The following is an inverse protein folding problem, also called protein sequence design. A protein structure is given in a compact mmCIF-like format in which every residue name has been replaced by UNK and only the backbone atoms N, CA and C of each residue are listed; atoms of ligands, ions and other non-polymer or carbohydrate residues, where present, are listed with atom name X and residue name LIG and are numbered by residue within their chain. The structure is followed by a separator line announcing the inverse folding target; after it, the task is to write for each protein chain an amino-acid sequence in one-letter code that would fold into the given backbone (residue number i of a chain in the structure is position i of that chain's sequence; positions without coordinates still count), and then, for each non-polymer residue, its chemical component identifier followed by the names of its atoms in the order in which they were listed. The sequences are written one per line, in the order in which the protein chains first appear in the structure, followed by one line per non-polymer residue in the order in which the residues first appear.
data_IF_419717306818
#
_entry.id   IF_419717306818
#
_cell.length_a   1.000
_cell.length_b   1.000
_cell.length_c   1.000
_cell.angle_alpha   90.00
_cell.angle_beta   90.00
_cell.angle_gamma   90.00
#
_symmetry.space_group_name_H-M   'P 1'
#
loop_
_entity.id
_entity.type
_entity.pdbx_description
1 polymer ?
#
# COMPACT_ATOMS: atom_id res chain seq x y z
N UNK A 1 16.08 32.88 -10.48
CA UNK A 1 16.83 31.70 -10.58
C UNK A 1 15.86 30.44 -10.02
N UNK A 2 15.26 29.69 -10.41
CA UNK A 2 13.99 28.92 -9.75
C UNK A 2 15.19 27.60 -9.95
N UNK A 3 15.01 26.96 -8.30
CA UNK A 3 15.39 26.14 -8.44
C UNK A 3 15.15 25.14 -8.81
N UNK A 4 15.29 24.82 -9.94
CA UNK A 4 14.98 22.80 -10.67
C UNK A 4 14.61 22.33 -9.50
N UNK A 5 13.86 21.62 -8.18
CA UNK A 5 13.51 20.50 -7.74
C UNK A 5 14.19 19.17 -8.77
N UNK A 6 15.47 18.48 -8.54
CA UNK A 6 15.80 17.17 -9.10
C UNK A 6 15.21 16.09 -8.65
N UNK A 7 14.36 16.02 -8.05
CA UNK A 7 13.15 14.85 -8.06
C UNK A 7 12.77 14.77 -9.51
N UNK A 8 13.07 13.63 -9.74
CA UNK A 8 12.31 12.59 -11.34
C UNK A 8 10.78 12.90 -10.56
N UNK A 9 9.71 12.85 -12.02
CA UNK A 9 8.68 13.28 -12.01
C UNK A 9 7.90 11.66 -11.21
N UNK A 10 6.87 11.60 -10.36
CA UNK A 10 6.37 10.32 -9.43
C UNK A 10 5.80 9.52 -10.79
N UNK A 11 5.89 8.29 -10.16
CA UNK A 11 5.70 7.28 -10.68
C UNK A 11 4.89 6.54 -10.05
N UNK A 12 3.91 7.23 -8.69
CA UNK A 12 3.00 6.67 -7.93
C UNK A 12 2.03 5.58 -8.79
N UNK A 13 1.17 5.91 -9.88
CA UNK A 13 0.73 5.02 -10.51
C UNK A 13 1.10 3.57 -11.20
N UNK A 14 2.38 3.52 -11.18
CA UNK A 14 3.42 2.15 -11.49
C UNK A 14 3.27 1.71 -9.48
N UNK A 15 3.91 2.27 -9.14
CA UNK A 15 3.62 1.95 -7.39
C UNK A 15 2.19 1.22 -6.96
N UNK A 16 1.31 2.27 -7.63
CA UNK A 16 -0.09 1.80 -7.19
C UNK A 16 -0.47 -0.10 -7.47
N UNK A 17 0.41 0.03 -9.20
CA UNK A 17 -0.35 -1.39 -9.53
C UNK A 17 1.02 -2.10 -8.80
N UNK A 18 1.96 -2.05 -8.71
CA UNK A 18 2.33 -2.97 -7.60
C UNK A 18 2.19 -3.38 -6.81
N UNK A 19 1.05 -1.93 -5.85
CA UNK A 19 0.59 -2.24 -4.51
C UNK A 19 -0.56 -3.02 -4.13
N UNK A 20 -1.55 -2.88 -5.82
CA UNK A 20 -2.54 -3.67 -6.07
C UNK A 20 -2.05 -5.17 -6.18
N UNK A 21 -1.00 -5.88 -6.62
CA UNK A 21 -0.90 -6.93 -7.33
C UNK A 21 -0.24 -7.46 -5.90
N UNK A 22 0.15 -7.05 -4.89
CA UNK A 22 0.95 -7.30 -3.71
C UNK A 22 -0.39 -7.41 -2.85
N UNK A 23 -1.68 -6.57 -2.48
CA UNK A 23 -2.52 -6.88 -1.96
C UNK A 23 -3.54 -8.09 -2.47
N UNK A 24 -3.54 -8.13 -4.09
CA UNK A 24 -4.09 -9.74 -4.58
C UNK A 24 -3.26 -11.03 -3.83
N UNK A 25 -1.81 -11.13 -3.95
CA UNK A 25 -1.35 -11.83 -3.24
C UNK A 25 -1.37 -12.19 -1.88
N UNK A 26 -1.65 -10.92 -1.43
CA UNK A 26 -1.73 -10.90 0.32
C UNK A 26 -3.31 -11.46 0.06
N UNK A 27 -4.77 -11.12 -0.32
CA UNK A 27 -5.87 -12.41 -0.28
C UNK A 27 -5.46 -13.43 -0.83
N UNK A 28 -4.47 -13.76 -1.62
CA UNK A 28 -4.21 -15.49 -2.08
C UNK A 28 -3.61 -16.10 -0.88
N UNK A 29 -2.36 -15.38 -0.11
CA UNK A 29 -1.99 -16.29 0.82
C UNK A 29 -2.62 -16.25 2.42
N UNK A 30 -3.81 -15.50 2.58
CA UNK A 30 -4.49 -15.04 3.90
C UNK A 30 -5.77 -16.05 3.67
N UNK A 31 -6.45 -16.43 2.38
CA UNK A 31 -7.29 -17.35 1.69
C UNK A 31 -8.61 -16.91 2.20
N UNK A 32 -9.82 -17.31 3.21
CA UNK A 32 -10.77 -16.78 3.15
C UNK A 32 -10.67 -15.93 4.15
N UNK A 33 -9.88 -15.33 4.75
CA UNK A 33 -9.90 -13.92 5.62
C UNK A 33 -10.00 -12.87 4.72
N UNK A 34 -11.14 -12.04 5.18
CA UNK A 34 -11.36 -11.01 4.64
C UNK A 34 -11.01 -9.65 5.72
N UNK A 35 -9.95 -8.72 4.82
CA UNK A 35 -10.01 -7.75 5.48
C UNK A 35 -10.16 -6.41 4.88
N UNK A 36 -10.03 -5.56 5.13
CA UNK A 36 -10.39 -4.08 4.61
C UNK A 36 -8.76 -3.36 4.39
N UNK A 37 -8.63 -2.35 3.08
CA UNK A 37 -7.16 -1.57 3.10
C UNK A 37 -7.64 -0.48 2.97
N UNK A 38 -7.45 0.59 2.82
CA UNK A 38 -7.30 2.24 2.38
C UNK A 38 -5.92 2.86 2.45
N UNK A 39 -6.18 4.11 1.61
CA UNK A 39 -4.94 5.12 0.89
C UNK A 39 -4.65 5.77 2.41
N UNK A 40 -3.57 5.84 2.55
CA UNK A 40 -3.25 6.87 4.06
C UNK A 40 -2.40 7.82 3.47
N UNK A 41 -1.53 8.45 3.94
CA UNK A 41 -1.13 9.69 4.63
C UNK A 41 -0.78 10.36 3.36
N UNK A 42 0.63 10.60 2.74
CA UNK A 42 0.96 11.78 0.93
C UNK A 42 -0.59 11.41 0.14
N UNK A 43 -0.75 10.05 -0.25
CA UNK A 43 -1.16 9.33 -0.88
C UNK A 43 -2.45 9.76 -0.88
N UNK A 44 -3.06 9.38 0.13
CA UNK A 44 -4.27 9.83 0.40
C UNK A 44 -5.23 11.01 0.44
N UNK A 45 -3.89 12.49 0.69
CA UNK A 45 -4.48 13.78 0.59
C UNK A 45 -4.02 14.35 -1.16
N UNK A 46 -2.83 13.24 -1.75
CA UNK A 46 -2.92 13.35 -3.06
C UNK A 46 -4.12 13.71 -4.03
N UNK A 47 -4.66 11.88 -3.69
CA UNK A 47 -6.22 11.58 -4.41
C UNK A 47 -7.12 12.61 -4.19
N UNK A 48 -7.55 12.97 -3.06
CA UNK A 48 -8.39 13.31 -2.47
C UNK A 48 -8.59 15.19 -3.02
N UNK A 49 -7.52 15.98 -2.63
CA UNK A 49 -7.35 17.27 -2.45
C UNK A 49 -6.42 17.60 -3.47
N UNK A 50 -5.87 16.87 -4.20
CA UNK A 50 -4.84 17.68 -5.03
C UNK A 50 -3.59 17.80 -4.19
N UNK A 51 -3.18 17.47 -2.77
CA UNK A 51 -2.56 18.60 -2.16
C UNK A 51 -1.02 18.61 -2.42
N UNK A 52 -0.56 17.49 -3.19
CA UNK A 52 0.77 17.42 -3.74
C UNK A 52 1.23 16.31 -4.49
N UNK A 53 1.93 15.72 -5.25
CA UNK A 53 2.57 14.84 -6.00
C UNK A 53 2.87 13.89 -5.32
N UNK A 54 2.61 12.77 -4.88
CA UNK A 54 3.36 11.10 -3.79
C UNK A 54 3.73 10.80 -4.74
N UNK A 55 4.99 10.54 -3.96
CA UNK A 55 6.44 10.20 -4.46
C UNK A 55 6.16 8.34 -4.07
N UNK A 56 5.73 8.16 -3.08
CA UNK A 56 5.11 6.75 -2.13
C UNK A 56 3.81 6.68 -2.21
N UNK A 57 3.22 5.00 -1.77
CA UNK A 57 1.84 4.57 -1.88
C UNK A 57 2.17 3.99 -0.49
N UNK A 58 0.93 4.50 0.30
CA UNK A 58 0.95 4.39 1.89
C UNK A 58 -0.71 3.68 1.42
N UNK A 59 -0.40 2.30 2.48
CA UNK A 59 -1.63 1.03 2.34
C UNK A 59 -1.88 0.66 4.02
N UNK A 60 -3.16 1.42 4.16
CA UNK A 60 -3.12 1.03 5.66
C UNK A 60 -4.21 -0.13 5.82
N UNK A 61 -3.73 -1.13 6.84
CA UNK A 61 -4.66 -2.65 6.84
C UNK A 61 -4.85 -2.59 8.55
N UNK A 62 -5.93 -2.86 8.69
CA UNK A 62 -6.83 -3.16 10.39
C UNK A 62 -6.09 -4.06 10.80
N UNK A 63 -5.35 -5.27 10.36
CA UNK A 63 -4.83 -5.80 11.17
C UNK A 63 -3.23 -6.46 11.07
N UNK A 64 -2.75 -6.40 12.05
CA UNK A 64 -1.18 -6.65 11.99
C UNK A 64 -1.18 -8.24 11.69
N UNK A 65 -1.62 -8.83 11.92
CA UNK A 65 -1.13 -10.53 11.07
C UNK A 65 -1.28 -10.43 9.66
N UNK A 66 -1.57 -9.75 9.09
CA UNK A 66 -2.00 -9.41 7.52
C UNK A 66 -0.24 -8.79 6.75
N UNK A 67 0.52 -8.37 7.98
CA UNK A 67 2.07 -7.93 7.46
C UNK A 67 3.03 -9.25 7.21
N UNK A 68 2.52 -10.91 8.31
CA UNK A 68 3.43 -11.85 7.97
C UNK A 68 3.25 -12.60 6.46
N UNK A 69 1.89 -12.29 5.75
CA UNK A 69 1.34 -12.54 4.72
C UNK A 69 1.86 -12.22 3.22
N UNK A 70 2.59 -10.61 3.51
CA UNK A 70 3.16 -9.76 2.86
C UNK A 70 4.98 -9.83 3.06
N UNK A 71 5.23 -10.07 3.90
CA UNK A 71 6.73 -10.14 4.37
C UNK A 71 7.34 -11.04 3.64
N UNK A 72 8.37 -10.60 2.84
CA UNK A 72 8.83 -11.41 1.77
C UNK A 72 9.88 -12.38 2.23
N UNK A 73 10.45 -12.09 4.07
CA UNK A 73 11.19 -13.40 4.45
C UNK A 73 10.74 -13.99 4.75
N UNK A 74 9.30 -14.26 5.22
CA UNK A 74 8.23 -15.48 5.92
C UNK A 74 7.23 -16.26 4.36
N UNK A 75 7.05 -14.90 3.69
CA UNK A 75 5.80 -15.68 2.40
C UNK A 75 6.55 -15.49 1.31
N UNK A 76 5.82 -16.34 0.49
CA UNK A 76 6.59 -16.41 -1.02
C UNK A 76 5.79 -15.67 -2.41
N UNK A 77 5.73 -13.83 -1.45
CA UNK A 77 5.29 -12.83 -2.17
C UNK A 77 6.40 -12.39 -3.44
N UNK A 78 5.78 -12.23 -4.55
CA UNK A 78 6.06 -11.85 -5.77
C UNK A 78 6.29 -10.50 -6.43
N UNK A 79 7.29 -9.79 -6.66
CA UNK A 79 7.24 -8.44 -6.88
C UNK A 79 7.53 -8.69 -8.54
N UNK A 80 6.75 -7.54 -9.42
CA UNK A 80 8.06 -7.34 -10.54
C UNK A 80 7.01 -6.09 -10.78
N UNK A 81 8.55 -5.15 -10.51
CA UNK A 81 10.14 -5.03 -10.56
C UNK A 81 10.39 -5.65 -9.13
N UNK A 82 11.44 -6.56 -9.02
CA UNK A 82 12.39 -6.65 -7.43
C UNK A 82 12.24 -5.24 -6.67
N UNK A 83 11.64 -5.46 -5.38
CA UNK A 83 12.16 -4.04 -4.67
C UNK A 83 13.63 -4.39 -4.64
N UNK A 84 14.43 -3.29 -3.93
CA UNK A 84 15.97 -2.99 -4.21
C UNK A 84 16.07 -3.55 -2.35
N UNK A 85 14.98 -3.15 -1.49
CA UNK A 85 14.79 -3.29 -0.51
C UNK A 85 13.71 -3.48 0.74
N UNK A 86 13.30 -4.05 1.47
CA UNK A 86 12.04 -4.48 2.44
C UNK A 86 12.94 -4.71 3.86
N UNK A 87 11.80 -4.13 4.42
CA UNK A 87 11.84 -3.66 6.16
C UNK A 87 10.39 -3.80 6.83
N UNK A 88 10.30 -4.66 7.82
CA UNK A 88 9.13 -4.95 8.71
C UNK A 88 9.61 -5.14 10.10
N UNK A 89 8.92 -4.70 11.04
CA UNK A 89 8.53 -5.06 12.09
C UNK A 89 7.90 -6.27 12.73
N UNK A 90 7.29 -6.65 12.14
CA UNK A 90 6.00 -8.03 11.78
C UNK A 90 4.63 -7.47 12.50
N UNK A 91 4.72 -6.07 12.97
CA UNK A 91 3.40 -5.96 13.76
C UNK A 91 2.59 -4.59 13.38
N UNK A 92 3.51 -3.70 12.67
CA UNK A 92 2.99 -2.18 12.69
C UNK A 92 3.37 -2.01 11.51
N UNK A 93 4.24 -2.36 10.58
CA UNK A 93 4.32 -2.04 9.13
C UNK A 93 5.29 -3.11 8.22
N UNK A 94 5.16 -2.84 7.03
CA UNK A 94 5.81 -3.61 5.85
C UNK A 94 6.01 -2.43 4.61
N UNK A 95 7.35 -2.09 4.36
CA UNK A 95 8.02 -1.34 3.62
C UNK A 95 8.65 -1.83 2.37
N UNK A 96 8.68 -1.85 1.28
CA UNK A 96 9.26 -2.24 -0.12
C UNK A 96 10.03 -0.58 -0.23
N UNK A 97 10.96 -0.81 -0.61
CA UNK A 97 11.55 0.39 -1.78
C UNK A 97 11.90 0.17 -3.03
N UNK A 98 11.57 0.85 -4.02
CA UNK A 98 12.15 0.30 -5.36
C UNK A 98 13.15 1.43 -6.17
N UNK A 99 14.27 0.97 -6.43
CA UNK A 99 14.99 1.94 -7.22
C UNK A 99 14.48 3.00 -8.41
N UNK A 100 15.03 3.92 -8.46
CA UNK A 100 14.20 5.16 -9.03
C UNK A 100 12.92 5.22 -9.44
N UNK A 101 11.86 4.86 -8.56
CA UNK A 101 10.49 4.08 -8.53
C UNK A 101 9.80 4.73 -7.02
N UNK A 102 10.43 4.68 -5.85
CA UNK A 102 9.69 5.42 -4.66
C UNK A 102 10.03 3.90 -3.69
N UNK A 103 8.64 4.47 -2.63
CA UNK A 103 8.61 3.44 -1.57
C UNK A 103 6.63 3.10 -1.22
N UNK A 104 6.18 1.47 -1.18
CA UNK A 104 5.11 1.25 -0.97
C UNK A 104 4.80 0.94 0.95
N UNK A 105 4.25 1.25 0.94
CA UNK A 105 4.47 1.46 2.82
C UNK A 105 3.01 0.52 3.28
N UNK A 106 3.35 -0.46 3.94
CA UNK A 106 2.27 -1.49 4.28
C UNK A 106 2.16 -0.73 5.81
N UNK A 107 1.08 -0.14 6.42
CA UNK A 107 0.97 0.30 7.80
C UNK A 107 -0.35 -0.35 8.71
N UNK A 108 0.27 -1.00 9.45
CA UNK A 108 -1.10 -1.68 10.14
C UNK A 108 -1.59 -0.18 11.45
N UNK A 109 -3.26 0.19 11.27
CA UNK A 109 -3.40 1.27 12.20
C UNK A 109 -5.32 0.89 12.50
N UNK A 110 -5.23 0.31 13.83
CA UNK A 110 -6.12 0.28 14.24
C UNK A 110 -6.88 1.19 14.24
N UNK A 111 -8.36 1.46 13.88
CA UNK A 111 -9.70 2.50 13.74
C UNK A 111 -10.04 3.19 15.46
N UNK A 112 -9.85 4.24 15.43
CA UNK A 112 -9.43 4.79 16.48
C UNK A 112 -11.29 5.31 17.13
N UNK A 113 -12.17 5.72 15.95
CA UNK A 113 -13.23 5.72 15.80
C UNK A 113 -14.30 4.68 14.83
N UNK A 114 -15.55 5.04 14.77
CA UNK A 114 -15.98 3.91 13.96
C UNK A 114 -15.92 4.66 12.75
N UNK A 115 -16.09 3.69 11.87
CA UNK A 115 -15.61 4.32 10.18
C UNK A 115 -16.19 5.34 9.83
N UNK A 116 -15.68 6.67 9.60
CA UNK A 116 -16.11 7.64 8.61
C UNK A 116 -16.61 7.39 7.32
N UNK A 117 -15.90 6.68 6.83
CA UNK A 117 -16.07 6.43 5.45
C UNK A 117 -16.86 4.64 5.34
N UNK A 118 -17.75 4.81 4.47
CA UNK A 118 -18.67 3.77 3.91
C UNK A 118 -17.57 2.89 2.75
N UNK A 119 -17.67 1.44 3.37
CA UNK A 119 -16.82 0.57 2.46
C UNK A 119 -17.70 0.28 1.52
N UNK A 120 -17.42 1.11 -0.12
CA UNK A 120 -18.57 0.76 -0.82
C UNK A 120 -17.79 -0.63 -1.77
N UNK A 121 -18.35 -1.76 -1.38
CA UNK A 121 -18.16 -3.02 -2.30
C UNK A 121 -18.44 -2.55 -3.59
N UNK A 122 -18.11 -2.90 -4.44
CA UNK A 122 -17.67 -2.85 -6.10
C UNK A 122 -18.77 -4.00 -6.35
N UNK A 123 -19.78 -3.48 -6.91
CA UNK A 123 -21.14 -4.50 -7.23
C UNK A 123 -20.87 -4.76 -8.64
N UNK A 124 -21.00 -6.48 -8.62
CA UNK A 124 -21.27 -7.31 -9.60
C UNK A 124 -21.08 -8.64 -9.17
N UNK A 125 -22.16 -9.92 -9.30
CA UNK A 125 -23.64 -9.95 -9.14
C UNK A 125 -24.31 -11.02 -8.66
N UNK A 126 -25.63 -11.35 -8.80
CA UNK A 126 -26.44 -12.15 -7.87
C UNK A 126 -26.95 -13.49 -8.01
N UNK A 127 -27.05 -13.55 -7.10
CA UNK A 127 -27.48 -15.30 -6.59
C UNK A 127 -26.93 -16.76 -7.26
#
# INVERSE_FOLDING_TARGET
MVREDGRRPSEWRRLFHIAVDLIDQLRENAGDYEFEWSFGGGTAMMIQIGHRESHDIDIFLDDPQLLGYIDPSRSRVRCEPMPSDYQGDGSKFQKFAFENLGEIDFVVAGALTAPPSKCVKSREGPC
#
